data_IF_633795066660
#
_entry.id   IF_633795066660
#
_cell.length_a   1.000
_cell.length_b   1.000
_cell.length_c   1.000
_cell.angle_alpha   90.00
_cell.angle_beta   90.00
_cell.angle_gamma   90.00
#
_symmetry.space_group_name_H-M   'P 1'
#
loop_
_entity.id
_entity.type
_entity.pdbx_description
1 polymer ?
#
# COMPACT_ATOMS: atom_id res chain seq x y z
N UNK A 1 -11.70 -10.15 -9.59
CA UNK A 1 -10.81 -9.80 -8.83
C UNK A 1 -10.59 -10.77 -7.49
N UNK A 2 -9.83 -11.13 -7.35
CA UNK A 2 -10.29 -11.88 -6.51
C UNK A 2 -8.89 -11.81 -5.07
N UNK A 3 -9.13 -12.36 -3.96
CA UNK A 3 -8.48 -11.74 -2.62
C UNK A 3 -7.10 -12.13 -2.68
N UNK A 4 -6.65 -12.63 -3.89
CA UNK A 4 -5.16 -12.95 -4.17
C UNK A 4 -4.65 -12.05 -5.16
N UNK A 5 -4.99 -11.48 -5.96
CA UNK A 5 -5.13 -10.20 -6.33
C UNK A 5 -4.48 -8.77 -5.70
N UNK A 6 -5.29 -9.04 -4.58
CA UNK A 6 -5.14 -7.37 -3.66
C UNK A 6 -3.59 -7.26 -3.03
N UNK A 7 -2.84 -6.51 -4.09
CA UNK A 7 -1.56 -5.91 -3.81
C UNK A 7 -1.95 -4.86 -2.97
N UNK A 8 -0.51 -4.70 -2.24
CA UNK A 8 -0.08 -3.72 -0.96
C UNK A 8 -0.73 -2.04 -1.87
N UNK A 9 -0.44 -1.96 -3.01
CA UNK A 9 -1.11 -0.53 -3.82
C UNK A 9 -2.73 -0.15 -3.83
N UNK A 10 -3.41 -1.47 -3.50
CA UNK A 10 -5.01 -1.42 -3.31
C UNK A 10 -4.98 -0.86 -1.76
N UNK A 11 -4.49 -1.55 -0.70
CA UNK A 11 -4.35 -1.76 0.36
C UNK A 11 -4.47 0.33 0.49
N UNK A 12 -2.89 0.79 0.34
CA UNK A 12 -2.68 1.91 0.45
C UNK A 12 -4.25 2.92 -0.49
N UNK A 13 -4.34 2.58 -1.37
CA UNK A 13 -5.60 3.32 -1.44
C UNK A 13 -6.77 3.39 -1.36
N UNK A 14 -7.05 2.31 -0.79
CA UNK A 14 -8.68 2.40 0.16
C UNK A 14 -8.11 3.26 1.54
N UNK A 15 -7.20 2.94 1.88
CA UNK A 15 -6.80 3.95 3.02
C UNK A 15 -6.39 5.31 2.73
N UNK A 16 -6.60 5.79 1.68
CA UNK A 16 -6.43 7.22 0.98
C UNK A 16 -7.76 7.56 0.77
N UNK A 17 -8.05 6.65 -0.46
CA UNK A 17 -9.65 7.39 -1.31
C UNK A 17 -10.00 5.86 -1.88
N UNK A 18 -11.22 5.54 -1.39
CA UNK A 18 -11.86 4.54 -1.84
C UNK A 18 -12.39 5.23 -3.66
N UNK A 19 -12.14 6.01 -4.00
CA UNK A 19 -12.50 6.61 -5.53
C UNK A 19 -11.68 6.72 -6.11
N UNK A 20 -10.32 6.93 -5.66
CA UNK A 20 -8.81 6.60 -6.53
C UNK A 20 -8.54 5.11 -6.61
N UNK A 21 -8.61 4.10 -5.64
CA UNK A 21 -8.63 2.90 -5.67
C UNK A 21 -9.78 2.13 -6.67
N UNK A 22 -11.31 2.82 -7.19
CA UNK A 22 -12.13 2.96 -7.82
C UNK A 22 -11.34 2.57 -9.43
N UNK A 23 -10.96 3.93 -9.59
CA UNK A 23 -10.83 4.50 -11.02
C UNK A 23 -9.34 3.67 -11.35
N UNK A 24 -8.07 3.34 -10.32
CA UNK A 24 -7.04 2.38 -10.06
C UNK A 24 -7.38 0.90 -10.74
N UNK A 25 -8.62 0.23 -9.99
CA UNK A 25 -8.94 -0.86 -10.54
C UNK A 25 -9.75 -0.85 -11.89
N UNK A 26 -10.17 0.32 -12.70
CA UNK A 26 -10.31 0.53 -13.72
C UNK A 26 -9.35 1.03 -15.28
N UNK A 27 -8.08 0.91 -14.64
CA UNK A 27 -7.08 0.94 -15.47
C UNK A 27 -6.58 2.31 -15.63
N UNK A 28 -7.51 3.32 -14.86
CA UNK A 28 -7.43 4.55 -15.31
C UNK A 28 -5.48 4.79 -14.08
N UNK A 29 -4.81 5.51 -15.29
CA UNK A 29 -3.54 5.81 -14.20
C UNK A 29 -2.95 7.66 -15.24
N UNK A 30 -3.16 8.36 -14.44
CA UNK A 30 -2.83 9.18 -14.64
C UNK A 30 -1.63 9.42 -15.51
N UNK A 31 -1.25 9.76 -16.56
CA UNK A 31 0.02 9.70 -17.75
C UNK A 31 1.56 9.76 -17.27
N UNK A 32 1.76 10.43 -15.79
CA UNK A 32 2.46 10.26 -14.72
C UNK A 32 1.68 9.89 -13.40
N UNK A 33 2.04 8.70 -12.66
CA UNK A 33 2.32 9.04 -11.15
C UNK A 33 3.10 9.80 -10.67
N UNK A 34 2.62 10.70 -10.27
CA UNK A 34 3.57 12.63 -9.70
C UNK A 34 4.99 12.23 -9.47
N UNK A 35 5.28 13.39 -9.66
CA UNK A 35 7.46 13.57 -9.03
C UNK A 35 7.27 12.47 -7.49
N UNK A 36 6.37 12.36 -6.57
CA UNK A 36 6.33 11.86 -5.73
C UNK A 36 6.21 10.40 -5.45
N UNK A 37 6.04 9.68 -6.48
CA UNK A 37 6.24 8.14 -6.59
C UNK A 37 7.11 8.33 -7.48
N UNK A 38 7.55 8.81 -8.56
CA UNK A 38 9.03 8.25 -9.08
C UNK A 38 10.43 8.93 -7.95
N UNK A 39 9.83 9.63 -6.79
CA UNK A 39 10.62 9.25 -5.94
C UNK A 39 11.03 8.34 -4.85
N UNK A 40 9.47 7.52 -4.77
CA UNK A 40 9.11 6.47 -3.84
C UNK A 40 9.78 5.29 -5.15
N UNK A 41 10.29 5.11 -6.18
CA UNK A 41 10.44 4.22 -7.06
C UNK A 41 12.18 4.27 -6.91
N UNK A 42 12.75 5.82 -6.90
CA UNK A 42 13.81 6.41 -7.04
C UNK A 42 14.54 5.75 -5.50
N UNK A 43 13.81 6.28 -4.33
CA UNK A 43 14.19 6.01 -2.99
C UNK A 43 14.24 4.48 -2.77
N UNK A 44 13.22 3.72 -3.64
CA UNK A 44 13.90 2.00 -3.92
C UNK A 44 14.90 1.73 -4.25
N UNK A 45 15.50 2.14 -5.41
CA UNK A 45 16.72 2.12 -6.29
C UNK A 45 18.17 2.73 -5.35
N UNK A 46 18.08 4.06 -4.65
CA UNK A 46 18.72 4.02 -3.95
C UNK A 46 19.15 3.56 -2.47
N UNK A 47 18.48 3.51 -1.55
CA UNK A 47 18.09 2.63 -0.39
C UNK A 47 18.78 1.16 -0.23
N UNK A 48 19.74 0.74 -0.22
CA UNK A 48 20.08 -0.32 0.16
C UNK A 48 20.90 -1.40 -0.08
N UNK A 49 22.25 -1.77 -0.38
CA UNK A 49 22.88 -2.30 -0.03
C UNK A 49 22.53 -4.56 0.45
N UNK A 50 22.72 -5.09 -0.86
CA UNK A 50 22.77 -6.52 -0.66
C UNK A 50 21.70 -7.37 -0.38
N UNK A 51 20.45 -7.11 -0.56
CA UNK A 51 19.06 -8.08 -0.39
C UNK A 51 18.24 -7.40 -1.12
N UNK A 52 17.50 -8.48 -2.17
CA UNK A 52 16.80 -7.91 -3.09
C UNK A 52 15.65 -8.07 -2.52
N UNK A 53 14.37 -7.49 -4.37
CA UNK A 53 13.20 -7.62 -3.45
C UNK A 53 12.56 -8.90 -3.74
N UNK A 54 10.98 -8.82 -2.99
CA UNK A 54 10.51 -10.06 -3.03
C UNK A 54 9.59 -10.13 -3.72
N UNK A 55 8.80 -10.93 -4.69
CA UNK A 55 8.00 -11.24 -5.64
C UNK A 55 6.90 -11.76 -4.78
N UNK A 56 6.23 -11.52 -4.46
CA UNK A 56 4.78 -12.05 -4.21
C UNK A 56 3.46 -12.07 -4.71
N UNK A 57 3.82 -11.63 -6.41
CA UNK A 57 2.67 -12.40 -7.43
C UNK A 57 2.55 -10.73 -7.53
N UNK A 58 0.75 -10.42 -6.24
CA UNK A 58 0.88 -9.04 -6.38
C UNK A 58 1.31 -8.09 -5.79
N UNK A 59 2.37 -8.02 -5.09
CA UNK A 59 2.81 -7.53 -4.29
C UNK A 59 4.46 -7.37 -4.18
N UNK A 60 4.92 -6.14 -4.51
CA UNK A 60 6.64 -6.07 -4.04
C UNK A 60 6.57 -5.45 -3.35
N UNK A 61 7.58 -6.80 -2.08
CA UNK A 61 8.03 -6.59 -0.78
C UNK A 61 9.19 -5.85 -0.92
N UNK A 62 9.81 -4.84 -0.36
CA UNK A 62 11.17 -4.41 -0.46
C UNK A 62 11.85 -5.57 0.08
N UNK A 63 12.30 -6.04 1.38
CA UNK A 63 13.09 -7.02 1.50
C UNK A 63 12.12 -7.93 2.72
N UNK A 64 12.55 -9.03 3.04
CA UNK A 64 11.81 -9.77 4.29
C UNK A 64 13.19 -9.77 5.20
N UNK A 65 13.27 -9.90 6.09
CA UNK A 65 14.63 -10.19 6.95
C UNK A 65 15.07 -11.91 7.56
N UNK A 66 15.97 -12.05 8.27
CA UNK A 66 15.90 -13.50 8.41
C UNK A 66 15.62 -13.72 10.08
N UNK A 67 15.00 -12.67 10.58
CA UNK A 67 13.66 -12.88 11.34
C UNK A 67 12.27 -12.72 11.04
N UNK A 68 11.89 -12.44 9.88
CA UNK A 68 10.74 -12.76 8.96
C UNK A 68 10.10 -11.01 9.79
N UNK A 69 10.79 -10.00 9.62
CA UNK A 69 10.31 -9.23 9.25
C UNK A 69 10.04 -8.58 8.09
N UNK A 70 8.61 -8.05 7.89
CA UNK A 70 8.75 -7.60 6.58
C UNK A 70 9.27 -6.13 6.78
N UNK A 71 9.90 -5.27 5.93
CA UNK A 71 10.75 -4.11 5.72
C UNK A 71 10.21 -3.70 4.40
N UNK A 72 9.53 -2.20 4.76
CA UNK A 72 9.09 -1.31 3.67
C UNK A 72 9.80 0.07 4.16
N UNK A 73 9.95 1.01 2.55
CA UNK A 73 10.50 2.23 2.90
C UNK A 73 9.52 3.21 2.54
N UNK A 74 9.36 4.21 3.15
CA UNK A 74 8.49 5.46 2.94
C UNK A 74 9.06 6.66 2.40
N UNK A 75 9.03 7.06 1.21
CA UNK A 75 9.17 8.60 1.16
C UNK A 75 8.62 9.53 2.08
N UNK A 76 7.49 9.56 2.05
CA UNK A 76 7.37 11.11 3.60
C UNK A 76 7.64 10.43 4.44
N UNK A 77 7.77 11.74 5.43
CA UNK A 77 8.04 11.50 6.95
C UNK A 77 7.55 11.88 8.09
N UNK A 78 5.95 11.54 7.48
CA UNK A 78 5.19 10.93 8.67
C UNK A 78 4.40 10.05 8.27
N UNK A 79 4.50 8.62 9.54
CA UNK A 79 3.39 7.46 9.32
C UNK A 79 1.92 7.79 9.41
N UNK A 80 1.26 6.90 7.98
CA UNK A 80 -0.23 6.86 7.90
C UNK A 80 -0.31 5.40 7.77
N UNK A 81 -2.01 5.47 8.02
CA UNK A 81 -2.43 4.23 8.53
C UNK A 81 -2.42 3.25 7.63
N UNK A 82 -2.44 4.66 5.86
CA UNK A 82 -2.06 3.59 5.25
C UNK A 82 -0.53 3.00 4.57
N UNK A 83 0.05 3.16 5.31
CA UNK A 83 1.54 2.71 5.23
C UNK A 83 1.65 1.64 6.50
N UNK A 84 0.67 1.47 7.72
CA UNK A 84 0.49 0.86 8.62
C UNK A 84 -0.15 -0.47 7.98
N UNK A 85 -1.17 -0.46 6.98
CA UNK A 85 -2.59 -1.36 6.88
C UNK A 85 -1.45 -2.37 5.48
N UNK A 86 -0.85 -1.66 4.83
CA UNK A 86 -0.06 -1.94 3.81
C UNK A 86 1.16 -3.22 4.48
N UNK A 87 1.62 -2.51 5.43
CA UNK A 87 3.19 -3.93 6.52
C UNK A 87 2.02 -4.82 6.79
N UNK A 88 1.07 -4.95 7.40
CA UNK A 88 0.00 -5.57 7.65
C UNK A 88 -0.74 -6.66 6.70
N UNK A 89 -0.94 -6.24 5.48
CA UNK A 89 -1.27 -6.99 4.40
C UNK A 89 0.38 -7.72 3.70
N UNK A 90 1.23 -6.79 3.94
CA UNK A 90 2.51 -8.29 3.46
C UNK A 90 2.76 -9.38 4.40
N UNK A 91 2.61 -8.93 6.00
CA UNK A 91 2.27 -10.01 6.61
C UNK A 91 1.38 -11.20 6.61
N UNK A 92 0.25 -10.72 6.41
CA UNK A 92 -0.89 -11.70 6.07
C UNK A 92 -0.54 -11.77 4.87
N UNK A 93 0.00 -11.74 3.59
CA UNK A 93 0.46 -12.52 2.78
C UNK A 93 1.68 -13.43 2.40
N UNK A 94 2.92 -13.41 3.56
CA UNK A 94 3.64 -14.18 3.72
C UNK A 94 3.37 -15.04 4.67
N UNK A 95 2.38 -14.94 5.84
CA UNK A 95 1.32 -16.02 5.93
C UNK A 95 0.74 -17.28 5.43
N UNK A 96 0.14 -16.76 4.63
CA UNK A 96 -0.81 -17.62 3.68
C UNK A 96 -0.08 -18.46 2.80
N UNK A 97 1.47 -17.91 2.22
CA UNK A 97 2.39 -19.58 2.11
C UNK A 97 3.31 -19.59 2.61
N UNK A 98 2.83 -19.79 3.99
CA UNK A 98 3.58 -20.58 5.10
C UNK A 98 4.54 -20.05 5.90
N UNK A 99 5.20 -19.04 5.64
CA UNK A 99 5.31 -17.82 6.24
C UNK A 99 5.22 -17.49 7.43
N UNK A 100 5.65 -17.51 8.84
CA UNK A 100 5.32 -17.09 9.90
C UNK A 100 5.81 -15.42 10.01
N UNK A 101 5.20 -14.02 9.88
CA UNK A 101 5.69 -13.28 9.68
C UNK A 101 5.44 -12.47 11.08
N UNK A 102 6.61 -12.23 11.58
CA UNK A 102 6.64 -11.29 12.73
C UNK A 102 5.88 -10.01 12.93
N UNK A 103 6.19 -9.21 11.84
CA UNK A 103 5.73 -8.00 11.54
C UNK A 103 6.27 -6.95 10.54
N UNK A 104 5.88 -5.79 10.73
CA UNK A 104 6.18 -4.69 9.20
C UNK A 104 7.16 -3.51 9.94
N UNK A 105 8.10 -3.59 9.18
CA UNK A 105 9.03 -2.45 9.82
C UNK A 105 9.20 -1.30 9.05
N UNK A 106 8.43 -0.05 9.09
CA UNK A 106 8.10 0.84 8.17
C UNK A 106 9.67 1.94 8.68
N UNK A 107 10.21 2.15 7.02
CA UNK A 107 10.92 3.04 7.54
C UNK A 107 10.94 4.36 6.86
N UNK A 108 11.24 5.13 7.41
CA UNK A 108 10.94 6.97 7.19
C UNK A 108 12.22 7.63 7.24
N UNK A 109 13.18 7.51 5.69
CA UNK A 109 14.58 8.13 5.83
C UNK A 109 14.90 9.38 5.91
N UNK A 110 14.13 9.84 5.42
CA UNK A 110 13.60 11.88 5.70
C UNK A 110 13.54 12.31 7.18
N UNK A 111 13.02 11.52 8.49
CA UNK A 111 12.90 11.49 9.45
C UNK A 111 13.90 10.90 10.41
N UNK A 112 14.95 10.07 9.61
CA UNK A 112 15.32 8.48 10.46
C UNK A 112 14.57 7.91 11.24
N UNK A 113 12.98 7.48 11.10
CA UNK A 113 12.53 7.55 11.89
C UNK A 113 11.91 5.72 11.41
N UNK A 114 11.93 4.88 12.45
CA UNK A 114 11.40 3.69 12.47
C UNK A 114 10.45 3.08 13.02
N UNK A 115 9.60 2.36 12.46
CA UNK A 115 8.32 1.86 13.20
C UNK A 115 8.02 0.63 13.23
N UNK A 116 7.87 0.20 14.15
CA UNK A 116 7.46 -1.54 14.32
C UNK A 116 6.11 -1.72 14.39
N UNK A 117 5.18 -2.97 13.60
CA UNK A 117 3.94 -3.00 14.04
C UNK A 117 4.11 -4.49 13.97
N UNK A 118 4.03 -5.49 15.38
CA UNK A 118 3.76 -6.70 15.38
C UNK A 118 2.52 -7.30 14.85
N UNK A 119 3.00 -8.43 13.81
CA UNK A 119 1.96 -9.21 13.44
C UNK A 119 1.39 -10.23 14.35
N UNK A 120 -0.01 -9.51 14.31
CA UNK A 120 -0.73 -10.10 15.31
C UNK A 120 -2.32 -10.78 15.12
N UNK A 121 -2.90 -11.66 16.06
CA UNK A 121 -3.99 -12.22 15.60
C UNK A 121 -5.13 -10.95 15.16
N UNK A 122 -4.98 -9.93 15.57
CA UNK A 122 -5.90 -8.84 15.46
C UNK A 122 -5.34 -8.04 14.23
N UNK A 123 -4.48 -8.00 14.04
CA UNK A 123 -3.40 -7.76 12.70
C UNK A 123 -3.99 -8.67 11.57
N UNK A 124 -3.67 -10.40 11.89
CA UNK A 124 -4.41 -10.99 10.14
C UNK A 124 -6.30 -10.38 10.35
N UNK A 125 -7.09 -10.24 11.23
CA UNK A 125 -8.40 -10.26 10.60
C UNK A 125 -8.75 -8.98 10.24
N UNK A 126 -7.84 -7.54 10.99
CA UNK A 126 -7.82 -6.34 10.21
C UNK A 126 -7.29 -6.85 8.77
N UNK A 127 -5.98 -7.27 8.20
CA UNK A 127 -5.69 -7.32 6.71
C UNK A 127 -6.82 -8.05 5.86
N UNK A 128 -7.72 -9.11 6.41
CA UNK A 128 -8.91 -9.76 6.22
C UNK A 128 -9.81 -8.79 5.67
N UNK A 129 -10.14 -7.94 6.91
CA UNK A 129 -11.21 -6.96 6.43
C UNK A 129 -11.05 -5.98 5.62
N UNK A 130 -9.86 -5.72 5.72
CA UNK A 130 -9.16 -4.70 4.28
C UNK A 130 -9.11 -5.48 2.82
N UNK A 131 -8.92 -6.69 2.91
CA UNK A 131 -8.83 -7.25 1.35
C UNK A 131 -10.54 -7.45 1.18
N UNK A 132 -11.43 -7.68 2.17
CA UNK A 132 -13.00 -7.85 1.91
C UNK A 132 -13.56 -6.48 1.32
N UNK A 133 -12.90 -4.95 1.95
CA UNK A 133 -13.39 -3.79 1.66
C UNK A 133 -12.57 -3.22 0.06
N UNK A 134 -11.54 -4.07 -0.24
CA UNK A 134 -10.96 -3.63 -1.36
C UNK A 134 -12.07 -4.36 -2.25
N UNK A 135 -12.19 -5.73 -2.18
CA UNK A 135 -13.19 -5.95 -3.37
C UNK A 135 -14.57 -5.57 -3.00
N UNK A 136 -15.14 -4.85 -2.11
CA UNK A 136 -16.40 -4.54 -1.96
C UNK A 136 -16.24 -3.18 -3.34
N UNK A 137 -15.19 -2.56 -2.80
CA UNK A 137 -15.41 -1.36 -4.00
C UNK A 137 -14.55 -1.63 -5.30
N UNK A 138 -14.44 -3.09 -5.72
CA UNK A 138 -13.87 -3.20 -6.84
C UNK A 138 -15.26 -3.65 -7.14
N UNK A 139 -16.17 -4.07 -7.01
CA UNK A 139 -17.45 -4.54 -7.21
C UNK A 139 -18.73 -3.46 -7.74
N UNK A 140 -17.98 -2.47 -6.69
CA UNK A 140 -18.93 -1.38 -6.77
C UNK A 140 -19.13 -0.58 -8.56
N UNK A 141 -20.35 -0.71 -8.97
CA UNK A 141 -20.97 -0.29 -10.77
C UNK A 141 -20.75 1.21 -10.96
N UNK A 142 -21.14 1.61 -9.65
CA UNK A 142 -20.57 3.66 -10.18
C UNK A 142 -19.66 3.70 -8.83
N UNK A 143 -18.69 5.05 -9.43
CA UNK A 143 -17.36 4.88 -8.98
C UNK A 143 -18.00 5.77 -6.90
N UNK A 144 -17.03 5.43 -6.06
CA UNK A 144 -17.57 5.90 -4.99
C UNK A 144 -17.41 7.48 -4.95
N UNK A 145 -17.91 8.17 -3.71
CA UNK A 145 -18.08 9.54 -4.00
C UNK A 145 -16.78 9.81 -3.69
N UNK A 146 -16.34 11.03 -3.93
CA UNK A 146 -15.41 12.20 -3.92
C UNK A 146 -14.87 12.26 -2.47
N UNK A 147 -13.73 12.76 -2.33
CA UNK A 147 -13.29 13.57 -1.04
C UNK A 147 -13.80 14.81 -1.20
N UNK A 148 -13.13 15.55 0.29
CA UNK A 148 -13.88 17.05 -0.13
C UNK A 148 -12.09 17.59 -0.73
N UNK A 149 -12.45 18.26 -1.48
CA UNK A 149 -11.18 19.39 -2.91
C UNK A 149 -9.58 18.95 -1.58
N UNK A 150 -9.72 20.00 -0.37
CA UNK A 150 -8.63 20.10 0.56
C UNK A 150 -7.89 18.71 0.51
N UNK A 151 -8.71 17.42 1.05
CA UNK A 151 -8.14 16.42 0.74
C UNK A 151 -7.33 15.92 -0.49
N UNK A 152 -7.65 16.02 -1.67
CA UNK A 152 -7.39 15.87 -2.94
C UNK A 152 -5.79 16.53 -3.45
N UNK A 153 -5.42 17.05 -2.62
CA UNK A 153 -4.15 18.36 -3.04
C UNK A 153 -3.16 17.55 -3.68
N UNK A 154 -2.88 17.65 -4.85
CA UNK A 154 -1.37 16.66 -5.18
C UNK A 154 -1.90 15.61 -5.72
N UNK A 155 -3.12 15.02 -5.95
CA UNK A 155 -3.97 13.68 -6.27
C UNK A 155 -3.60 13.85 -7.45
N UNK A 156 -2.52 13.19 -8.24
CA UNK A 156 -2.85 12.84 -9.47
C UNK A 156 -4.56 12.05 -10.30
N UNK A 157 -5.17 11.82 -9.36
CA UNK A 157 -6.76 11.86 -10.12
C UNK A 157 -7.71 12.76 -9.92
N UNK A 158 -7.26 14.31 -9.81
CA UNK A 158 -7.78 15.21 -9.73
C UNK A 158 -8.80 15.65 -11.01
N UNK A 159 -8.33 15.61 -11.92
CA UNK A 159 -9.06 15.65 -13.01
C UNK A 159 -10.17 15.06 -13.59
N UNK A 160 -9.38 13.48 -13.38
CA UNK A 160 -10.76 12.69 -13.49
C UNK A 160 -11.67 12.79 -12.35
N UNK A 161 -11.63 13.20 -11.46
CA UNK A 161 -12.50 13.68 -10.67
C UNK A 161 -13.53 14.52 -10.43
N UNK A 162 -12.94 15.10 -11.16
CA UNK A 162 -13.76 16.92 -10.98
C UNK A 162 -14.34 17.29 -12.21
N UNK A 163 -13.76 16.84 -13.24
CA UNK A 163 -13.82 16.79 -14.48
C UNK A 163 -15.20 15.59 -15.15
N UNK A 164 -16.34 16.79 -15.58
CA UNK A 164 -18.04 16.17 -15.84
C UNK A 164 -17.65 15.45 -17.04
#
# INVERSE_FOLDING_TARGET
>A
MEAEDVGGVHIKYLYHCRRQLWLYLRGVRPEHLSGSVRLGEAVHETSYTRRGPVDLGAARLDFIDGRRWVHEVKSSARPTPADEAQGRHYCYRLEHIGIDAQGAILHYPRTRRTHRHPYTPEAARLAQADIAQVLAVAAESTSPTRLARSACRGCGYTDYCWTE
#
